data_IF_070403108355
#
_entry.id   IF_070403108355
#
_cell.length_a   1.000
_cell.length_b   1.000
_cell.length_c   1.000
_cell.angle_alpha   90.00
_cell.angle_beta   90.00
_cell.angle_gamma   90.00
#
_symmetry.space_group_name_H-M   'P 1'
#
loop_
_entity.id
_entity.type
_entity.pdbx_description
1 polymer ?
#
# COMPACT_ATOMS: atom_id res chain seq x y z
N UNK A 1 39.93 -12.35 11.27
CA UNK A 1 39.57 -10.88 10.20
C UNK A 1 38.69 -11.48 9.06
N UNK A 2 39.34 -12.68 7.98
CA UNK A 2 38.68 -12.83 6.66
C UNK A 2 37.32 -14.06 6.90
N UNK A 3 37.69 -14.80 8.13
CA UNK A 3 36.15 -15.71 8.11
C UNK A 3 35.52 -14.88 8.63
N UNK A 4 35.88 -13.99 9.77
CA UNK A 4 34.52 -12.70 10.01
C UNK A 4 33.66 -12.11 8.91
N UNK A 5 34.52 -11.72 7.98
CA UNK A 5 33.98 -10.98 6.71
C UNK A 5 33.41 -11.56 5.84
N UNK A 6 33.59 -13.53 5.69
CA UNK A 6 32.82 -14.22 5.15
C UNK A 6 31.41 -14.47 5.45
N UNK A 7 31.36 -14.36 6.79
CA UNK A 7 30.66 -14.81 7.70
C UNK A 7 29.67 -13.12 7.73
N UNK A 8 29.97 -11.90 7.51
CA UNK A 8 29.01 -10.95 7.31
C UNK A 8 28.58 -10.27 6.06
N UNK A 9 29.43 -11.30 4.75
CA UNK A 9 29.01 -11.03 3.63
C UNK A 9 27.90 -12.22 3.23
N UNK A 10 28.17 -13.16 3.91
CA UNK A 10 27.05 -14.51 4.16
C UNK A 10 25.43 -14.05 4.58
N UNK A 11 25.53 -13.39 5.96
CA UNK A 11 24.89 -12.86 6.36
C UNK A 11 23.45 -11.62 6.13
N UNK A 12 24.51 -11.03 5.26
CA UNK A 12 23.88 -9.63 4.22
C UNK A 12 22.93 -10.26 3.21
N UNK A 13 23.63 -10.92 2.49
CA UNK A 13 23.11 -11.81 0.98
C UNK A 13 21.99 -12.55 1.80
N UNK A 14 21.93 -13.71 2.53
CA UNK A 14 21.10 -14.35 3.31
C UNK A 14 19.98 -13.26 3.97
N UNK A 15 20.35 -12.03 4.23
CA UNK A 15 18.99 -11.34 4.81
C UNK A 15 18.63 -10.37 2.89
N UNK A 16 19.62 -10.66 2.02
CA UNK A 16 18.92 -9.75 0.81
C UNK A 16 18.09 -10.82 0.18
N UNK A 17 18.31 -11.90 0.11
CA UNK A 17 17.25 -13.17 -0.26
C UNK A 17 16.39 -13.22 -0.02
N UNK A 18 16.52 -12.97 1.41
CA UNK A 18 14.29 -13.47 2.16
C UNK A 18 13.87 -12.01 2.13
N UNK A 19 14.52 -10.88 1.61
CA UNK A 19 13.68 -9.70 0.80
C UNK A 19 13.16 -9.78 0.06
N UNK A 20 14.07 -10.55 -1.05
CA UNK A 20 13.64 -10.56 -2.21
C UNK A 20 12.11 -11.83 -2.22
N UNK A 21 12.42 -12.82 -1.85
CA UNK A 21 11.62 -13.55 -1.69
C UNK A 21 10.12 -13.41 -1.17
N UNK A 22 10.62 -12.68 -0.07
CA UNK A 22 8.87 -11.82 0.66
C UNK A 22 8.28 -10.87 -0.67
N UNK A 23 9.13 -10.20 -1.49
CA UNK A 23 8.66 -9.32 -2.41
C UNK A 23 8.17 -10.09 -3.70
N UNK A 24 8.79 -11.35 -3.88
CA UNK A 24 8.39 -12.35 -4.76
C UNK A 24 6.45 -12.91 -4.14
N UNK A 25 6.75 -13.73 -3.55
CA UNK A 25 5.34 -13.75 -2.93
C UNK A 25 4.58 -12.78 -2.78
N UNK A 26 4.51 -11.52 -2.56
CA UNK A 26 3.69 -10.05 -2.26
C UNK A 26 3.45 -9.80 -4.03
N UNK A 27 4.35 -10.27 -4.72
CA UNK A 27 4.10 -10.06 -5.92
C UNK A 27 3.02 -11.28 -6.80
N UNK A 28 3.30 -12.44 -6.14
CA UNK A 28 2.05 -13.64 -6.72
C UNK A 28 0.84 -13.69 -6.18
N UNK A 29 1.25 -13.32 -4.69
CA UNK A 29 -0.15 -13.87 -4.15
C UNK A 29 -0.97 -12.42 -3.31
N UNK A 30 -0.12 -11.13 -3.39
CA UNK A 30 -0.81 -9.87 -2.76
C UNK A 30 -1.76 -9.68 -3.59
N UNK A 31 -3.16 -8.98 -3.14
CA UNK A 31 -3.86 -8.10 -4.17
C UNK A 31 -3.32 -6.67 -3.90
N UNK A 32 -3.68 -6.00 -5.13
CA UNK A 32 -3.53 -4.82 -5.14
C UNK A 32 -3.78 -3.97 -3.98
N UNK A 33 -4.47 -4.31 -3.45
CA UNK A 33 -4.93 -3.12 -1.94
C UNK A 33 -3.27 -3.62 -0.88
N UNK A 34 -3.06 -5.26 -0.74
CA UNK A 34 -1.99 -5.58 0.04
C UNK A 34 -1.06 -4.97 -0.18
N UNK A 35 -0.46 -4.85 -1.95
CA UNK A 35 0.73 -3.91 -2.14
C UNK A 35 0.56 -2.55 -1.89
N UNK A 36 -0.45 -2.20 -2.26
CA UNK A 36 -0.66 -0.70 -1.88
C UNK A 36 -0.25 0.11 -0.56
N UNK A 37 -1.04 -1.07 0.50
CA UNK A 37 -1.05 -0.35 1.44
C UNK A 37 0.52 -0.64 2.34
N UNK A 38 1.27 -1.38 1.63
CA UNK A 38 2.72 -1.90 1.90
C UNK A 38 3.93 -0.89 1.46
N UNK A 39 3.23 0.44 0.51
CA UNK A 39 3.92 1.26 -0.41
C UNK A 39 3.64 2.38 0.05
N UNK A 40 2.45 3.20 0.18
CA UNK A 40 2.17 4.15 0.43
C UNK A 40 0.51 4.21 1.18
N UNK A 41 0.21 3.77 2.10
CA UNK A 41 -0.52 4.16 3.52
C UNK A 41 -1.56 5.50 3.55
N UNK A 42 -0.45 6.36 3.10
CA UNK A 42 -1.24 7.90 3.33
C UNK A 42 -1.56 8.37 1.89
N UNK A 43 -1.22 8.42 0.67
CA UNK A 43 -1.59 8.89 0.02
C UNK A 43 -2.81 8.09 -0.69
N UNK A 44 -3.48 6.96 -0.29
CA UNK A 44 -4.43 6.02 -0.34
C UNK A 44 -5.64 6.62 0.66
N UNK A 45 -5.29 7.01 1.91
CA UNK A 45 -6.34 7.44 2.78
C UNK A 45 -7.10 9.00 2.28
N UNK A 46 -5.87 9.55 1.83
CA UNK A 46 -6.41 10.97 1.00
C UNK A 46 -7.40 11.02 -0.14
N UNK A 47 -6.91 9.92 -0.90
CA UNK A 47 -7.77 9.54 -1.86
C UNK A 47 -8.94 9.03 -1.63
N UNK A 48 -9.51 8.63 -0.28
CA UNK A 48 -10.79 8.11 -0.12
C UNK A 48 -11.92 8.86 0.72
N UNK A 49 -10.50 9.68 1.73
CA UNK A 49 -11.42 10.50 2.48
C UNK A 49 -11.86 11.69 1.03
N UNK A 50 -11.30 12.19 0.35
CA UNK A 50 -11.45 12.72 -0.88
C UNK A 50 -12.46 12.77 -1.73
N UNK A 51 -12.65 11.05 -2.31
CA UNK A 51 -13.82 10.68 -2.82
C UNK A 51 -14.76 10.84 -2.20
N UNK A 52 -14.90 10.14 -0.65
CA UNK A 52 -16.03 10.28 0.48
C UNK A 52 -16.86 11.91 0.28
N UNK A 53 -15.98 12.87 0.42
CA UNK A 53 -16.19 14.26 0.58
C UNK A 53 -17.08 14.69 -0.79
N UNK A 54 -16.80 14.43 -2.04
CA UNK A 54 -17.13 14.55 -3.24
C UNK A 54 -18.85 13.63 -3.08
N UNK A 55 -18.66 12.46 -2.79
CA UNK A 55 -19.77 11.63 -2.67
C UNK A 55 -21.00 12.06 -1.99
N UNK A 56 -20.16 12.56 -0.64
CA UNK A 56 -21.62 13.59 0.36
C UNK A 56 -22.42 15.06 -0.19
N UNK A 57 -21.30 15.57 -0.83
CA UNK A 57 -21.67 16.58 -1.62
C UNK A 57 -22.69 16.29 -2.81
N UNK A 58 -22.83 15.19 -3.50
CA UNK A 58 -23.27 15.37 -4.93
C UNK A 58 -24.55 14.52 -3.93
N UNK A 59 -24.57 13.97 -2.97
CA UNK A 59 -25.56 13.28 -2.39
C UNK A 59 -26.49 14.30 -1.55
N UNK A 60 -25.86 15.38 -1.49
CA UNK A 60 -26.76 17.07 -0.92
C UNK A 60 -27.24 17.06 -1.47
N UNK A 61 -26.86 17.87 -2.85
CA UNK A 61 -27.08 18.38 -3.79
C UNK A 61 -28.20 17.82 -4.71
N UNK A 62 -28.14 16.39 -4.80
CA UNK A 62 -29.47 15.87 -5.02
C UNK A 62 -30.93 15.48 -4.12
N UNK A 63 -30.10 15.55 -2.83
CA UNK A 63 -31.41 15.84 -2.05
C UNK A 63 -31.84 17.26 -1.81
N UNK A 64 -31.23 18.21 -2.55
CA UNK A 64 -31.87 19.39 -2.41
C UNK A 64 -33.11 19.97 -3.85
N UNK A 65 -32.08 18.85 -4.76
CA UNK A 65 -33.37 18.65 -6.32
C UNK A 65 -34.22 18.30 -5.87
N UNK A 66 -34.19 17.01 -5.39
CA UNK A 66 -35.27 16.67 -4.84
C UNK A 66 -36.50 16.88 -4.20
N UNK A 67 -35.69 17.95 -3.33
CA UNK A 67 -36.90 18.63 -2.15
C UNK A 67 -37.84 19.87 -2.51
N UNK A 68 -37.31 20.43 -3.80
CA UNK A 68 -37.68 21.44 -4.80
C UNK A 68 -38.84 21.13 -6.06
N UNK A 69 -39.46 19.47 -5.95
CA UNK A 69 -40.43 19.03 -6.31
C UNK A 69 -41.36 18.72 -5.15
#
# INVERSE_FOLDING_TARGET
ERLTLANSIYTDLNRIRYKVEGMVLMAQYATANDLFFAIDPQGWANVVTMKNHVGNLVQDWNGLVASNY
#
